data_IF_628398884517
#
_entry.id   IF_628398884517
#
_cell.length_a   1.000
_cell.length_b   1.000
_cell.length_c   1.000
_cell.angle_alpha   90.00
_cell.angle_beta   90.00
_cell.angle_gamma   90.00
#
_symmetry.space_group_name_H-M   'P 1'
#
loop_
_entity.id
_entity.type
_entity.pdbx_description
1 polymer ?
#
# COMPACT_ATOMS: atom_id res chain seq x y z
N UNK A 1 -4.59 -6.12 0.70
CA UNK A 1 -4.54 -6.19 2.68
C UNK A 1 -5.91 -6.39 3.27
N UNK A 2 -7.08 -5.54 2.58
CA UNK A 2 -8.72 -5.59 3.18
C UNK A 2 -9.31 -6.48 3.94
N UNK A 3 -8.62 -7.51 3.34
CA UNK A 3 -9.20 -8.64 4.15
C UNK A 3 -8.24 -9.14 5.70
N UNK A 4 -7.36 -8.56 6.10
CA UNK A 4 -6.84 -9.11 7.00
C UNK A 4 -6.64 -7.79 7.85
N UNK A 5 -6.71 -6.89 7.42
CA UNK A 5 -6.87 -5.45 8.71
C UNK A 5 -7.82 -4.72 7.39
N UNK A 6 -8.08 -3.22 8.00
CA UNK A 6 -9.10 -2.30 7.58
C UNK A 6 -8.00 -1.08 7.15
N UNK A 7 -8.73 -0.65 5.93
CA UNK A 7 -8.07 0.04 5.44
C UNK A 7 -8.15 1.39 6.28
N UNK A 8 -6.91 2.80 5.66
CA UNK A 8 -7.30 3.42 6.69
C UNK A 8 -8.01 4.54 6.26
N UNK A 9 -9.65 4.73 7.04
CA UNK A 9 -10.73 5.65 6.15
C UNK A 9 -9.87 7.60 5.59
N UNK A 10 -10.42 7.73 4.97
CA UNK A 10 -10.29 9.04 4.56
C UNK A 10 -10.45 10.06 5.34
N UNK A 11 -9.40 11.34 5.65
CA UNK A 11 -9.08 12.23 6.70
C UNK A 11 -10.24 13.37 5.58
N UNK A 12 -10.30 14.65 6.79
CA UNK A 12 -11.24 15.42 6.50
C UNK A 12 -11.07 15.94 4.62
N UNK A 13 -12.06 16.26 4.01
CA UNK A 13 -11.46 16.47 2.41
C UNK A 13 -11.40 15.40 1.46
N UNK A 14 -11.63 13.93 2.12
CA UNK A 14 -11.63 13.17 1.13
C UNK A 14 -10.25 12.77 0.43
N UNK A 15 -9.07 13.35 1.67
CA UNK A 15 -7.39 13.04 2.01
C UNK A 15 -6.83 11.77 2.66
N UNK A 16 -5.75 11.49 2.76
CA UNK A 16 -5.22 10.73 3.42
C UNK A 16 -3.56 10.90 3.29
N UNK A 17 -3.19 11.19 4.75
CA UNK A 17 -1.79 11.83 4.93
C UNK A 17 -2.03 13.26 4.15
N UNK A 18 -3.05 13.82 4.43
CA UNK A 18 -2.64 15.46 3.56
C UNK A 18 -2.69 15.44 1.71
N UNK A 19 -2.70 14.02 1.38
CA UNK A 19 -2.80 13.61 -0.17
C UNK A 19 -3.99 13.38 -1.12
N UNK A 20 -4.53 13.80 -1.92
CA UNK A 20 -6.19 12.99 -2.13
C UNK A 20 -6.08 11.67 -2.96
N UNK A 21 -6.83 11.30 -2.02
CA UNK A 21 -7.00 9.68 -2.11
C UNK A 21 -7.51 9.13 -3.94
N UNK A 22 -5.91 8.40 -4.55
CA UNK A 22 -6.42 8.63 -5.40
C UNK A 22 -6.91 6.81 -6.24
N UNK A 23 -7.62 6.24 -5.31
CA UNK A 23 -8.17 4.61 -4.66
C UNK A 23 -8.46 4.65 -3.83
N UNK A 24 -9.43 3.87 -3.03
CA UNK A 24 -9.64 3.37 -1.29
C UNK A 24 -8.41 2.65 -1.33
N UNK A 25 -8.08 3.84 0.23
CA UNK A 25 -6.99 3.97 0.72
C UNK A 25 -5.34 3.90 -0.19
N UNK A 26 -5.60 4.03 -1.13
CA UNK A 26 -4.46 4.52 -1.91
C UNK A 26 -3.80 5.96 -2.28
N UNK A 27 -3.06 6.73 -2.31
CA UNK A 27 -2.39 8.12 -2.87
C UNK A 27 -1.02 8.07 -3.38
N UNK A 28 -0.56 8.76 -4.48
CA UNK A 28 0.48 9.11 -5.28
C UNK A 28 1.43 10.00 -4.34
N UNK A 29 2.68 9.79 -4.40
CA UNK A 29 3.56 10.56 -3.99
C UNK A 29 4.74 10.18 -5.71
N UNK A 30 5.55 12.40 -5.12
CA UNK A 30 6.17 11.31 -6.46
C UNK A 30 7.87 10.79 -5.93
N UNK A 31 7.65 10.02 -5.58
CA UNK A 31 8.62 8.78 -4.86
C UNK A 31 10.17 9.59 -5.30
N UNK A 32 10.38 9.35 -6.57
CA UNK A 32 12.04 9.49 -7.05
C UNK A 32 12.63 10.55 -6.45
N UNK A 33 11.58 11.91 -7.27
CA UNK A 33 11.70 13.21 -6.79
C UNK A 33 12.27 13.46 -5.31
N UNK A 34 11.44 13.09 -4.32
CA UNK A 34 11.45 13.03 -3.18
C UNK A 34 12.39 12.25 -2.26
N UNK A 35 13.26 10.99 -3.19
CA UNK A 35 14.83 10.33 -2.64
C UNK A 35 14.21 9.30 -1.76
N UNK A 36 12.78 8.98 -2.12
CA UNK A 36 12.59 7.88 -1.37
C UNK A 36 12.87 6.18 -2.05
N UNK A 37 12.36 5.23 -0.87
CA UNK A 37 13.04 4.08 -1.52
C UNK A 37 12.26 3.52 -2.33
N UNK A 38 11.25 3.68 -2.55
CA UNK A 38 10.30 2.89 -3.58
C UNK A 38 10.70 3.16 -5.29
N UNK A 39 11.17 4.80 -5.01
CA UNK A 39 11.91 5.44 -6.34
C UNK A 39 12.93 5.39 -6.39
N UNK A 40 13.58 4.51 -6.05
CA UNK A 40 15.16 4.73 -5.95
C UNK A 40 15.51 3.78 -7.54
N UNK A 41 15.13 2.60 -7.84
CA UNK A 41 15.25 2.23 -8.98
C UNK A 41 14.79 2.50 -10.35
N UNK A 42 14.91 2.34 -11.03
CA UNK A 42 14.01 1.96 -12.47
C UNK A 42 13.09 0.90 -12.77
N UNK A 43 12.30 0.65 -11.40
CA UNK A 43 10.92 -0.12 -11.36
C UNK A 43 9.92 -0.10 -12.40
N UNK A 44 9.14 -0.73 -12.88
CA UNK A 44 8.01 -0.82 -13.18
C UNK A 44 6.86 -0.69 -12.71
N UNK A 45 6.87 -1.44 -11.20
CA UNK A 45 5.77 -1.55 -10.58
C UNK A 45 6.84 -1.17 -9.17
N UNK A 46 6.01 -0.16 -8.05
CA UNK A 46 6.39 0.13 -6.74
C UNK A 46 5.24 0.36 -5.73
N UNK A 47 5.35 0.32 -4.48
CA UNK A 47 4.36 1.06 -3.81
C UNK A 47 5.19 0.89 -2.51
N UNK A 48 4.96 1.93 -1.69
CA UNK A 48 4.93 1.88 0.16
C UNK A 48 3.77 1.46 0.72
N UNK A 49 3.96 0.36 1.78
CA UNK A 49 3.08 -0.14 2.74
C UNK A 49 2.89 0.72 4.09
N UNK A 50 1.92 1.63 4.48
CA UNK A 50 1.80 2.33 5.29
C UNK A 50 1.34 1.13 6.31
N UNK A 51 1.71 0.41 7.44
CA UNK A 51 0.81 -0.37 8.65
C UNK A 51 0.65 0.41 9.66
N UNK A 52 -0.45 0.60 10.59
CA UNK A 52 -0.55 1.40 11.92
C UNK A 52 -0.19 0.56 12.73
N UNK A 53 0.68 0.04 13.49
CA UNK A 53 0.26 -0.81 14.66
C UNK A 53 -0.13 -0.41 16.21
N UNK A 54 0.05 0.76 15.89
CA UNK A 54 -0.70 1.45 17.49
C UNK A 54 -2.08 1.89 17.34
N UNK A 55 -2.83 1.52 16.37
CA UNK A 55 -4.28 1.38 16.20
C UNK A 55 -3.78 0.28 17.42
N UNK A 56 -5.94 0.51 18.21
CA UNK A 56 -6.55 0.21 19.45
C UNK A 56 -7.02 -1.29 18.67
N UNK A 57 -7.13 -1.17 16.79
CA UNK A 57 -8.16 -2.19 16.11
C UNK A 57 -6.70 -2.87 15.37
N UNK A 58 -5.96 -3.66 15.66
CA UNK A 58 -4.85 -4.17 15.16
C UNK A 58 -4.07 -5.11 16.08
N UNK A 59 -3.91 -5.97 16.07
CA UNK A 59 -2.63 -6.81 16.76
C UNK A 59 -1.19 -6.74 15.94
N UNK A 60 -0.03 -6.67 16.91
CA UNK A 60 1.23 -6.96 15.92
C UNK A 60 1.15 -8.47 14.67
N UNK A 61 0.36 -9.18 15.09
CA UNK A 61 0.13 -10.32 13.81
C UNK A 61 -0.54 -9.75 12.82
N UNK A 62 -1.20 -9.22 12.97
CA UNK A 62 -1.96 -8.40 11.70
C UNK A 62 -1.38 -7.65 10.99
N UNK A 63 -0.78 -6.95 11.54
CA UNK A 63 0.06 -6.24 10.85
C UNK A 63 1.59 -6.76 10.60
N UNK A 64 2.26 -7.74 10.40
CA UNK A 64 2.96 -9.20 9.85
C UNK A 64 1.98 -9.37 8.90
N UNK A 65 0.73 -10.06 8.72
CA UNK A 65 0.36 -10.70 7.70
C UNK A 65 0.02 -9.74 6.67
N UNK A 66 -0.19 -8.58 7.35
CA UNK A 66 -1.25 -7.49 6.46
C UNK A 66 0.00 -7.00 5.31
N UNK A 67 1.33 -6.75 6.08
CA UNK A 67 3.11 -6.70 4.97
C UNK A 67 2.97 -7.85 3.87
N UNK A 68 2.91 -8.92 4.61
CA UNK A 68 3.07 -10.24 3.90
C UNK A 68 2.04 -9.74 2.71
N UNK A 69 0.56 -9.90 2.91
CA UNK A 69 -0.54 -10.11 1.84
C UNK A 69 -0.20 -8.83 1.01
N UNK A 70 0.49 -7.63 1.02
CA UNK A 70 0.30 -6.53 0.25
C UNK A 70 1.65 -7.09 -0.85
N UNK A 71 2.92 -7.73 -0.20
CA UNK A 71 3.33 -8.60 -1.25
C UNK A 71 3.53 -9.45 -2.04
N UNK A 72 2.60 -10.79 -1.34
CA UNK A 72 1.80 -11.36 -2.28
C UNK A 72 0.84 -10.94 -3.42
N UNK A 73 -0.09 -9.98 -2.87
CA UNK A 73 -0.97 -9.40 -3.94
C UNK A 73 -0.27 -8.78 -5.25
N UNK A 74 0.63 -8.08 -5.00
CA UNK A 74 1.82 -8.16 -6.06
C UNK A 74 2.41 -8.56 -6.69
N UNK A 75 2.54 -10.15 -6.40
CA UNK A 75 3.18 -11.23 -6.78
C UNK A 75 2.06 -11.58 -7.64
N UNK A 76 0.95 -11.93 -6.93
CA UNK A 76 -0.48 -12.81 -7.94
C UNK A 76 -0.49 -12.19 -8.84
N UNK A 77 -0.62 -10.76 -8.67
CA UNK A 77 -1.12 -9.99 -10.06
C UNK A 77 -0.07 -9.54 -11.15
N UNK A 78 1.21 -9.95 -10.89
CA UNK A 78 1.92 -10.11 -12.14
C UNK A 78 2.07 -11.62 -12.45
N UNK A 79 1.97 -12.56 -11.83
CA UNK A 79 1.65 -14.05 -12.15
C UNK A 79 0.18 -14.36 -12.90
N UNK A 80 -1.00 -13.90 -12.51
CA UNK A 80 -1.73 -13.82 -13.10
C UNK A 80 -2.15 -12.79 -14.23
N UNK A 81 -1.16 -12.08 -14.90
CA UNK A 81 -1.02 -11.46 -16.30
C UNK A 81 -0.38 -11.86 -17.02
N UNK A 82 0.59 -13.05 -16.83
CA UNK A 82 1.47 -13.87 -17.75
C UNK A 82 0.46 -14.89 -18.50
N UNK A 83 -0.82 -15.32 -17.77
CA UNK A 83 -1.41 -16.06 -18.06
C UNK A 83 -2.53 -15.42 -19.42
N UNK A 84 -2.83 -13.85 -19.21
CA UNK A 84 -3.63 -13.41 -20.17
C UNK A 84 -3.18 -12.82 -21.08
N UNK A 85 -1.49 -13.09 -21.48
CA UNK A 85 -0.60 -12.51 -22.73
C UNK A 85 -0.39 -13.77 -23.51
#
# INVERSE_FOLDING_TARGET
MKKITHIAPAEADSQLLSKPIAQEGVINYPARELGLCAGFSNNQYCTTTEVYPDSSHVTEEQCNLAQVAAITGGLDYLLGREESE
#
